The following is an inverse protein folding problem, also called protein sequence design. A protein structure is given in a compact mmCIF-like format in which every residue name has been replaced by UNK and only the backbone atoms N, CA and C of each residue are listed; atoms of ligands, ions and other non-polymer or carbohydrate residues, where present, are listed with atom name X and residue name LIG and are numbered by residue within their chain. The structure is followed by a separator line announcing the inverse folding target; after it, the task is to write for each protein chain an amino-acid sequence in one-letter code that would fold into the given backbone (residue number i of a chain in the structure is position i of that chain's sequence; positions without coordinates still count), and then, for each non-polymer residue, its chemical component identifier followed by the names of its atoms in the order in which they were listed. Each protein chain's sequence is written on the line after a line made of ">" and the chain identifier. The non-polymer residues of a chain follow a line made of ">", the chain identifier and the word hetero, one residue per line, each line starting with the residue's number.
data_IF_973095270905
#
_entry.id   IF_973095270905
#
_cell.length_a   1.000
_cell.length_b   1.000
_cell.length_c   1.000
_cell.angle_alpha   90.00
_cell.angle_beta   90.00
_cell.angle_gamma   90.00
#
_symmetry.space_group_name_H-M   'P 1'
#
loop_
_entity.id
_entity.type
_entity.pdbx_description
1 polymer ?
#
# COMPACT_ATOMS: atom_id res chain seq x y z
N UNK A 1 6.97 14.91 -30.77
CA UNK A 1 5.42 14.79 -29.87
C UNK A 1 5.32 13.23 -30.08
N UNK A 2 5.13 12.78 -29.18
CA UNK A 2 4.80 11.39 -29.31
C UNK A 2 3.23 10.86 -28.49
N UNK A 3 2.95 9.77 -29.73
CA UNK A 3 1.43 10.25 -29.26
C UNK A 3 1.10 8.65 -28.23
N UNK A 4 0.27 9.24 -27.49
CA UNK A 4 0.10 8.11 -26.12
C UNK A 4 -0.77 6.63 -26.70
N UNK A 5 -0.57 5.76 -27.02
CA UNK A 5 -1.95 4.81 -26.51
C UNK A 5 -1.94 3.98 -24.87
N UNK A 6 -3.41 3.75 -25.04
CA UNK A 6 -3.34 3.07 -23.83
C UNK A 6 -4.35 1.82 -23.20
N UNK A 7 -4.21 1.29 -22.47
CA UNK A 7 -5.42 0.51 -22.37
C UNK A 7 -5.50 -0.22 -20.83
N UNK A 8 -6.82 -0.06 -20.08
CA UNK A 8 -7.43 -1.14 -18.47
C UNK A 8 -7.84 -1.88 -18.87
N UNK A 9 -7.75 -2.47 -17.48
CA UNK A 9 -8.25 -3.52 -17.04
C UNK A 9 -8.40 -4.25 -15.73
N UNK A 10 -9.46 -4.76 -15.61
CA UNK A 10 -9.38 -5.71 -14.10
C UNK A 10 -9.19 -6.91 -13.65
N UNK A 11 -9.38 -7.30 -12.79
CA UNK A 11 -9.13 -9.26 -12.53
C UNK A 11 -9.78 -9.68 -11.07
N UNK A 12 -10.84 -10.06 -10.55
CA UNK A 12 -10.93 -11.12 -9.60
C UNK A 12 -9.92 -11.47 -8.69
N UNK A 13 -9.47 -11.01 -7.54
CA UNK A 13 -8.53 -11.75 -6.43
C UNK A 13 -9.32 -12.82 -5.62
N UNK A 14 -10.76 -12.35 -5.75
CA UNK A 14 -11.61 -12.78 -4.45
C UNK A 14 -10.89 -14.21 -4.40
N UNK A 15 -10.71 -14.21 -2.78
CA UNK A 15 -9.72 -15.69 -2.13
C UNK A 15 -11.02 -16.77 -1.91
N UNK A 16 -11.06 -18.16 -1.95
CA UNK A 16 -12.00 -18.93 -0.70
C UNK A 16 -12.00 -18.18 0.49
N UNK A 17 -13.92 -18.59 0.69
CA UNK A 17 -14.24 -18.02 2.22
C UNK A 17 -13.26 -19.58 3.39
N UNK A 18 -13.41 -18.95 4.39
CA UNK A 18 -12.36 -19.31 5.61
C UNK A 18 -11.08 -19.80 5.36
N UNK A 19 -10.88 -18.28 4.28
CA UNK A 19 -9.26 -18.03 4.56
C UNK A 19 -8.87 -17.34 5.55
N UNK A 20 -8.27 -17.08 5.52
CA UNK A 20 -7.17 -15.99 7.05
C UNK A 20 -7.09 -14.32 6.19
N UNK A 21 -7.87 -13.41 7.08
CA UNK A 21 -7.74 -12.12 6.76
C UNK A 21 -6.44 -11.48 7.59
N UNK A 22 -5.76 -10.59 6.98
CA UNK A 22 -4.70 -9.80 7.66
C UNK A 22 -5.21 -8.41 7.89
N UNK A 23 -3.63 -7.44 8.92
CA UNK A 23 -4.08 -6.39 9.04
C UNK A 23 -4.51 -6.13 10.15
N UNK A 24 -5.23 -6.69 10.76
CA UNK A 24 -5.80 -6.69 13.05
C UNK A 24 -4.93 -7.91 13.56
N UNK A 25 -4.05 -7.93 14.44
CA UNK A 25 -3.45 -8.86 15.18
C UNK A 25 -5.25 -9.32 15.95
N UNK A 26 -6.12 -8.16 16.20
CA UNK A 26 -7.13 -8.58 17.72
C UNK A 26 -8.06 -9.61 16.35
N UNK A 27 -7.79 -9.71 15.27
CA UNK A 27 -9.04 -10.49 14.41
C UNK A 27 -8.92 -12.14 14.37
N UNK A 28 -9.16 -12.59 15.31
CA UNK A 28 -9.05 -14.28 15.71
C UNK A 28 -9.63 -15.24 15.23
N UNK A 29 -10.37 -14.69 13.42
CA UNK A 29 -11.21 -15.38 13.05
C UNK A 29 -10.97 -15.38 11.52
N UNK A 30 -11.17 -16.99 10.79
CA UNK A 30 -10.92 -16.60 9.53
C UNK A 30 -12.11 -16.00 8.90
N UNK A 31 -12.19 -15.45 7.55
CA UNK A 31 -12.92 -14.66 6.26
C UNK A 31 -14.28 -15.75 6.94
N UNK A 32 -15.61 -15.20 7.10
CA UNK A 32 -17.09 -15.66 6.30
C UNK A 32 -17.41 -15.68 5.36
N UNK A 33 -17.16 -14.70 4.50
CA UNK A 33 -17.64 -14.94 3.43
C UNK A 33 -16.99 -13.38 2.27
N UNK A 34 -16.93 -12.85 1.22
CA UNK A 34 -17.23 -11.61 0.78
C UNK A 34 -18.57 -10.70 0.60
N UNK A 35 -18.48 -9.36 0.94
CA UNK A 35 -19.11 -8.60 0.99
C UNK A 35 -18.97 -7.87 -0.59
N UNK A 36 -17.36 -7.69 -0.86
CA UNK A 36 -17.55 -6.62 -2.26
C UNK A 36 -15.92 -7.61 -2.79
N UNK A 37 -15.85 -7.96 -3.91
CA UNK A 37 -14.23 -8.53 -4.10
C UNK A 37 -13.20 -7.95 -4.44
N UNK A 38 -12.47 -8.36 -3.89
CA UNK A 38 -10.91 -8.00 -3.70
C UNK A 38 -10.34 -7.92 -5.28
N UNK A 39 -10.06 -6.48 -5.82
CA UNK A 39 -9.66 -6.58 -7.56
C UNK A 39 -8.21 -6.63 -7.22
N UNK A 40 -7.75 -6.78 -8.48
CA UNK A 40 -6.55 -5.94 -9.55
C UNK A 40 -7.39 -5.12 -10.44
N UNK A 41 -6.56 -3.74 -10.78
CA UNK A 41 -6.77 -3.16 -11.70
C UNK A 41 -5.61 -2.42 -12.27
N UNK A 42 -5.45 -2.72 -13.80
CA UNK A 42 -4.29 -2.66 -14.24
C UNK A 42 -4.31 -1.73 -15.36
N UNK A 43 -3.53 -0.25 -15.13
CA UNK A 43 -3.73 0.51 -16.85
C UNK A 43 -2.01 0.62 -17.10
N UNK A 44 -2.32 0.08 -18.53
CA UNK A 44 -1.04 0.18 -19.44
C UNK A 44 -0.95 1.65 -20.43
N UNK A 45 0.38 2.13 -20.36
CA UNK A 45 0.40 3.23 -21.13
C UNK A 45 1.72 3.44 -21.80
N UNK A 46 1.40 3.61 -23.23
CA UNK A 46 2.34 3.22 -24.32
C UNK A 46 3.21 4.58 -25.38
N UNK A 47 3.99 5.21 -25.03
CA UNK A 47 4.11 6.49 -26.19
C UNK A 47 5.01 6.53 -27.34
N UNK A 48 4.98 4.75 -27.61
CA UNK A 48 6.00 4.67 -28.66
C UNK A 48 7.65 4.09 -28.62
N UNK A 49 7.86 4.79 -27.46
CA UNK A 49 9.23 4.04 -26.93
C UNK A 49 9.24 3.30 -25.61
N UNK A 50 8.54 3.96 -24.72
CA UNK A 50 8.15 3.42 -23.12
C UNK A 50 7.09 2.73 -22.87
N UNK A 51 7.00 2.07 -22.15
CA UNK A 51 5.46 1.19 -21.98
C UNK A 51 5.37 1.44 -20.16
N UNK A 52 4.46 1.69 -19.36
CA UNK A 52 4.55 1.75 -17.82
C UNK A 52 3.26 1.46 -17.69
N UNK A 53 3.54 -0.17 -17.00
CA UNK A 53 2.35 -0.60 -16.37
C UNK A 53 2.25 -0.46 -15.17
N UNK A 54 0.46 -0.22 -14.45
CA UNK A 54 0.44 0.39 -13.18
C UNK A 54 -0.34 -0.32 -12.56
N UNK A 55 -0.51 -1.27 -11.41
CA UNK A 55 -1.51 -2.63 -11.11
C UNK A 55 -1.79 -2.01 -9.60
N UNK A 56 -2.76 -1.70 -9.54
CA UNK A 56 -3.10 -1.14 -7.82
C UNK A 56 -4.23 -2.64 -7.73
N UNK A 57 -4.22 -3.24 -6.17
CA UNK A 57 -4.13 -4.66 -5.90
C UNK A 57 -5.10 -3.96 -4.20
N UNK A 58 -6.43 -4.51 -4.46
CA UNK A 58 -7.74 -4.61 -2.80
C UNK A 58 -6.79 -6.16 -2.13
N UNK A 59 -5.94 -5.15 -1.40
CA UNK A 59 -4.83 -6.63 -0.55
C UNK A 59 -4.08 -5.59 0.51
N UNK A 60 -3.62 -6.40 1.16
CA UNK A 60 -2.50 -5.12 2.27
C UNK A 60 -1.59 -5.30 1.99
N UNK A 61 -0.67 -6.16 1.03
CA UNK A 61 0.88 -5.74 0.47
C UNK A 61 1.38 -7.18 0.32
N UNK A 62 1.59 -6.66 -0.67
CA UNK A 62 2.91 -8.33 -1.19
C UNK A 62 4.18 -8.06 -0.83
N UNK A 63 4.80 -9.13 -0.42
CA UNK A 63 6.54 -9.50 0.07
C UNK A 63 7.39 -9.03 -1.19
N UNK A 64 8.03 -8.30 -0.95
CA UNK A 64 9.19 -8.03 -2.19
C UNK A 64 8.98 -8.62 -3.23
N UNK A 65 9.73 -10.22 -2.86
CA UNK A 65 9.89 -11.64 -3.87
C UNK A 65 8.78 -12.01 -4.89
N UNK A 66 7.38 -11.63 -4.04
CA UNK A 66 6.48 -11.86 -4.56
C UNK A 66 6.19 -10.99 -6.29
N UNK A 67 6.17 -9.70 -5.90
CA UNK A 67 6.21 -8.92 -6.82
C UNK A 67 7.42 -9.18 -7.89
N UNK A 68 8.62 -9.30 -7.85
CA UNK A 68 9.74 -9.73 -8.40
C UNK A 68 9.35 -10.32 -9.48
N UNK A 69 8.79 -11.45 -8.75
CA UNK A 69 8.37 -13.15 -9.52
C UNK A 69 7.38 -11.99 -10.89
N UNK A 70 6.15 -11.21 -10.55
CA UNK A 70 5.39 -10.70 -11.34
C UNK A 70 5.62 -10.40 -12.46
N UNK A 71 6.46 -8.73 -11.79
CA UNK A 71 7.22 -8.78 -12.87
C UNK A 71 8.32 -9.06 -14.13
N UNK A 72 8.75 -9.51 -13.28
CA UNK A 72 9.82 -10.56 -14.12
C UNK A 72 8.68 -11.86 -15.07
N UNK A 73 7.68 -12.32 -15.36
CA UNK A 73 6.71 -13.13 -15.72
C UNK A 73 6.16 -12.31 -16.81
N UNK A 74 5.45 -10.90 -16.35
CA UNK A 74 4.92 -9.60 -17.22
C UNK A 74 6.18 -9.54 -18.23
N UNK A 75 7.48 -9.03 -18.01
CA UNK A 75 8.39 -9.03 -18.85
C UNK A 75 8.59 -9.76 -19.92
N UNK A 76 9.11 -11.34 -19.38
CA UNK A 76 9.03 -12.46 -20.08
C UNK A 76 7.84 -12.52 -21.47
N UNK A 77 6.31 -12.15 -20.98
CA UNK A 77 5.17 -12.26 -21.63
C UNK A 77 5.16 -10.96 -22.51
N UNK A 78 5.34 -9.97 -22.53
CA UNK A 78 4.99 -8.60 -22.50
C UNK A 78 6.31 -7.68 -23.62
N UNK A 79 7.79 -7.64 -23.10
CA UNK A 79 8.76 -7.07 -23.31
C UNK A 79 8.48 -5.96 -22.57
N UNK A 80 7.73 -5.55 -21.38
CA UNK A 80 7.75 -4.82 -20.97
C UNK A 80 8.87 -4.56 -19.56
N UNK A 81 10.05 -3.58 -19.51
CA UNK A 81 11.02 -4.03 -18.56
C UNK A 81 10.29 -4.40 -17.19
N UNK A 82 10.72 -4.93 -15.96
CA UNK A 82 10.22 -5.37 -15.10
C UNK A 82 10.28 -4.07 -14.29
N UNK A 83 11.27 -3.15 -14.40
CA UNK A 83 11.28 -1.89 -13.61
C UNK A 83 10.46 -0.50 -14.09
N UNK A 84 9.80 -0.62 -15.47
CA UNK A 84 8.50 0.16 -15.58
C UNK A 84 7.34 -0.29 -15.52
N UNK A 85 7.50 -1.64 -14.53
CA UNK A 85 5.96 -2.38 -13.72
C UNK A 85 5.21 -1.90 -12.20
N UNK A 86 4.68 -0.83 -12.12
CA UNK A 86 4.04 -0.16 -10.66
C UNK A 86 3.34 -1.36 -10.16
N UNK A 87 3.55 -2.30 -9.02
CA UNK A 87 2.78 -3.39 -8.56
C UNK A 87 2.51 -2.50 -6.78
N UNK A 88 1.56 -1.87 -6.58
CA UNK A 88 0.89 -1.74 -5.36
C UNK A 88 -0.36 -1.93 -4.95
N UNK A 89 -0.48 -1.78 -3.40
CA UNK A 89 -1.83 -2.38 -2.68
C UNK A 89 -2.70 -1.22 -2.39
N UNK A 90 -3.47 -1.45 -1.75
CA UNK A 90 -4.71 -0.16 -1.51
C UNK A 90 -4.75 -0.11 0.28
N UNK A 91 -3.90 -1.54 0.52
CA UNK A 91 -3.85 -1.84 2.17
C UNK A 91 -5.55 -2.17 2.92
N UNK A 92 -5.92 -2.79 2.38
CA UNK A 92 -7.30 -2.80 2.91
C UNK A 92 -6.70 -4.19 4.11
N UNK A 93 -7.36 -4.00 5.46
CA UNK A 93 -7.21 -4.55 6.18
C UNK A 93 -8.52 -5.61 6.56
N UNK A 94 -9.19 -5.64 5.12
CA UNK A 94 -10.54 -6.80 5.22
C UNK A 94 -9.90 -7.71 3.67
N UNK A 95 -8.28 -7.81 3.48
CA UNK A 95 -8.43 -8.59 2.68
C UNK A 95 -6.97 -9.79 2.97
N UNK A 96 -7.60 -10.77 2.13
CA UNK A 96 -6.72 -12.19 2.48
C UNK A 96 -5.59 -11.89 3.09
N UNK A 97 -4.72 -13.02 3.82
CA UNK A 97 -3.35 -13.24 3.87
C UNK A 97 -2.51 -13.38 3.05
N UNK A 98 -1.73 -12.08 2.09
CA UNK A 98 -0.40 -12.51 1.38
C UNK A 98 0.69 -12.37 1.37
N UNK A 99 1.15 -11.71 2.86
CA UNK A 99 2.38 -11.66 3.43
C UNK A 99 2.57 -12.86 4.39
N UNK A 100 4.29 -12.81 4.27
CA UNK A 100 4.99 -13.59 5.36
C UNK A 100 4.95 -12.60 7.02
N UNK A 101 3.50 -12.23 7.58
CA UNK A 101 3.91 -11.95 8.50
C UNK A 101 3.85 -12.91 9.76
N UNK A 102 3.93 -12.47 11.03
CA UNK A 102 4.11 -13.33 12.01
C UNK A 102 2.64 -13.81 12.74
N UNK A 103 2.35 -14.92 12.99
CA UNK A 103 1.43 -15.30 13.82
C UNK A 103 0.41 -15.98 12.75
N UNK A 104 -0.88 -15.53 13.24
CA UNK A 104 -2.36 -15.96 12.60
C UNK A 104 -2.18 -14.52 11.23
N UNK A 105 -1.95 -13.81 11.05
CA UNK A 105 -2.03 -12.65 10.18
C UNK A 105 -1.48 -13.11 8.75
N UNK A 106 -0.23 -14.47 9.03
CA UNK A 106 0.71 -14.62 8.29
C UNK A 106 -0.01 -16.07 7.77
N UNK A 107 -1.01 -16.65 7.95
CA UNK A 107 -1.38 -17.72 7.37
C UNK A 107 -1.83 -17.64 5.64
N UNK A 108 -0.97 -17.26 5.12
CA UNK A 108 -1.32 -17.72 3.67
C UNK A 108 -1.77 -18.57 2.97
N UNK A 109 -2.68 -18.90 2.32
CA UNK A 109 -3.76 -19.79 1.21
C UNK A 109 -2.69 -20.06 0.00
N UNK A 110 -1.89 -20.41 0.59
CA UNK A 110 -0.73 -20.45 -1.42
C UNK A 110 -1.02 -20.96 -2.40
N UNK A 111 -1.79 -21.81 -2.35
CA UNK A 111 -2.76 -22.12 -3.93
C UNK A 111 -3.19 -21.04 -4.45
N UNK A 112 -3.96 -20.21 -3.79
CA UNK A 112 -4.50 -19.02 -4.04
C UNK A 112 -3.95 -17.92 -4.16
N UNK A 113 -2.59 -17.62 -4.04
CA UNK A 113 -1.81 -16.71 -3.81
C UNK A 113 -0.75 -16.87 -5.15
N UNK A 114 -0.96 -17.73 -5.28
CA UNK A 114 -0.17 -18.82 -7.38
C UNK A 114 -1.17 -17.86 -7.97
N UNK A 115 -2.26 -18.35 -7.54
CA UNK A 115 -3.19 -17.97 -8.81
C UNK A 115 -3.48 -16.26 -8.93
N UNK A 116 -3.31 -15.91 -8.32
CA UNK A 116 -3.68 -14.70 -7.85
C UNK A 116 -2.37 -14.16 -8.70
N UNK A 117 -1.10 -14.40 -8.36
CA UNK A 117 0.00 -13.88 -9.01
C UNK A 117 -0.12 -14.09 -10.67
N UNK A 118 -0.71 -15.11 -10.98
CA UNK A 118 -1.15 -15.45 -12.44
C UNK A 118 -1.95 -14.52 -12.78
N UNK A 119 -3.24 -14.44 -12.39
CA UNK A 119 -4.25 -13.58 -13.16
C UNK A 119 -3.97 -12.10 -13.08
N UNK A 120 -2.97 -11.66 -12.00
CA UNK A 120 -2.40 -10.02 -12.23
C UNK A 120 -1.33 -10.21 -13.59
N UNK A 121 -0.43 -11.25 -13.64
CA UNK A 121 0.48 -11.19 -14.80
C UNK A 121 -0.55 -11.12 -16.02
N UNK A 122 -1.45 -12.31 -16.14
CA UNK A 122 -2.20 -12.30 -17.57
C UNK A 122 -3.10 -10.98 -17.89
N UNK A 123 -3.53 -10.08 -16.83
CA UNK A 123 -3.73 -8.96 -16.66
C UNK A 123 -3.14 -8.33 -17.39
N UNK A 124 -2.38 -7.76 -16.75
CA UNK A 124 -1.26 -6.75 -17.50
C UNK A 124 -0.78 -6.93 -18.97
N UNK A 125 -0.50 -8.70 -18.96
CA UNK A 125 -0.47 -9.38 -20.25
C UNK A 125 -1.65 -8.90 -21.25
N UNK A 126 -2.44 -9.05 -20.94
CA UNK A 126 -3.74 -8.64 -22.15
C UNK A 126 -4.05 -7.87 -22.63
N UNK A 127 -3.75 -6.45 -21.92
CA UNK A 127 -3.78 -5.25 -22.48
C UNK A 127 -2.60 -4.63 -23.27
N UNK A 128 -1.79 -5.50 -23.43
CA UNK A 128 -0.96 -4.82 -24.87
C UNK A 128 -1.26 -5.18 -25.96
N UNK A 129 -2.21 -6.13 -25.93
CA UNK A 129 -3.05 -6.30 -27.02
C UNK A 129 -4.25 -5.66 -27.53
N UNK A 130 -4.38 -4.58 -26.01
CA UNK A 130 -5.88 -3.50 -26.25
C UNK A 130 -5.68 -2.34 -26.15
N UNK A 131 -4.34 -2.11 -26.67
CA UNK A 131 -3.74 -0.42 -26.74
C UNK A 131 -4.24 0.53 -27.54
N UNK A 132 -4.97 1.61 -27.28
CA UNK A 132 -5.89 2.23 -28.53
C UNK A 132 -5.21 4.00 -27.83
N UNK A 133 -5.56 4.78 -29.20
CA UNK A 133 -4.88 5.94 -29.26
C UNK A 133 -5.70 6.69 -27.88
N UNK A 134 -4.91 7.46 -26.70
CA UNK A 134 -5.42 8.00 -25.87
C UNK A 134 -4.70 8.96 -26.03
N UNK A 135 -5.48 9.93 -24.39
CA UNK A 135 -5.20 11.69 -23.93
C UNK A 135 -4.95 11.23 -22.74
N UNK A 136 -3.84 12.06 -22.15
CA UNK A 136 -3.79 12.35 -20.18
C UNK A 136 -4.16 13.26 -19.92
N UNK A 137 -5.15 13.58 -18.62
CA UNK A 137 -4.79 14.84 -18.38
C UNK A 137 -5.09 14.43 -16.43
N UNK A 138 -4.44 15.57 -15.53
CA UNK A 138 -4.35 15.29 -14.18
C UNK A 138 -4.39 16.17 -13.40
N UNK A 139 -5.27 16.57 -12.47
CA UNK A 139 -5.82 17.71 -11.41
C UNK A 139 -6.05 17.08 -9.76
N UNK A 140 -5.90 18.35 -9.01
CA UNK A 140 -5.76 18.04 -7.72
C UNK A 140 -7.33 19.17 -7.04
N UNK A 141 -7.26 17.70 -5.91
CA UNK A 141 -8.13 18.64 -4.88
C UNK A 141 -7.42 18.20 -3.51
N UNK A 142 -8.43 19.21 -2.57
CA UNK A 142 -8.37 19.41 -1.10
C UNK A 142 -9.85 18.02 -0.77
N UNK A 143 -9.08 17.31 0.12
CA UNK A 143 -10.47 16.61 0.59
C UNK A 143 -10.40 15.88 2.00
N UNK A 144 -10.48 16.87 2.82
CA UNK A 144 -10.49 17.26 4.44
C UNK A 144 -11.35 16.16 4.99
N UNK A 145 -11.05 16.09 6.23
CA UNK A 145 -11.89 15.32 6.90
C UNK A 145 -12.45 13.68 6.62
N UNK A 146 -11.36 12.99 5.98
CA UNK A 146 -11.27 11.37 5.66
C UNK A 146 -10.25 10.97 6.77
N UNK A 147 -9.26 11.50 7.22
CA UNK A 147 -8.33 10.92 7.97
C UNK A 147 -7.68 12.02 9.07
N UNK A 148 -6.94 11.01 9.87
CA UNK A 148 -6.51 11.93 10.93
C UNK A 148 -4.65 11.44 11.27
N UNK A 149 -3.75 12.26 11.92
CA UNK A 149 -2.87 11.60 12.05
C UNK A 149 -3.23 11.12 13.67
N UNK A 150 -2.71 9.59 13.67
CA UNK A 150 -2.44 8.60 14.31
C UNK A 150 -1.81 8.68 15.53
N UNK A 151 -0.43 9.68 14.90
CA UNK A 151 0.36 9.57 15.28
C UNK A 151 0.67 10.54 16.65
N UNK A 152 0.40 11.70 15.55
CA UNK A 152 -0.11 12.87 16.75
C UNK A 152 -1.15 13.66 16.04
N UNK A 153 -2.55 13.60 16.59
CA UNK A 153 -3.61 14.17 16.21
C UNK A 153 -3.52 15.72 15.93
N UNK A 154 -2.55 16.10 16.57
CA UNK A 154 -2.35 18.24 16.39
C UNK A 154 -1.42 17.97 15.09
N UNK A 155 -1.02 17.05 14.43
CA UNK A 155 0.17 17.58 13.02
C UNK A 155 -0.78 17.24 12.04
N UNK A 156 -0.66 17.91 10.81
CA UNK A 156 -1.09 17.87 9.93
C UNK A 156 -0.72 16.37 8.86
N UNK A 157 -2.22 16.04 8.07
CA UNK A 157 -1.62 15.43 7.31
C UNK A 157 -1.64 15.61 5.71
N UNK A 158 -1.46 14.67 4.41
CA UNK A 158 -1.75 14.91 3.55
C UNK A 158 -3.26 14.68 2.86
N UNK A 159 -4.13 15.97 2.74
CA UNK A 159 -5.33 16.09 2.47
C UNK A 159 -5.53 16.09 0.74
N UNK A 160 -4.38 16.47 0.23
CA UNK A 160 -4.48 16.28 -1.22
C UNK A 160 -4.36 15.05 -2.23
N UNK A 161 -6.07 15.20 -3.03
CA UNK A 161 -6.09 13.68 -3.79
C UNK A 161 -5.62 14.34 -5.19
N UNK A 162 -4.91 13.84 -6.02
CA UNK A 162 -4.27 13.99 -7.39
C UNK A 162 -4.91 12.87 -7.95
N UNK A 163 -5.84 13.13 -9.39
CA UNK A 163 -6.35 12.79 -10.18
C UNK A 163 -5.78 12.58 -11.55
N UNK A 164 -6.02 11.30 -12.01
CA UNK A 164 -5.23 10.98 -13.29
C UNK A 164 -6.35 10.47 -13.83
N UNK A 165 -6.89 11.48 -15.09
CA UNK A 165 -7.51 10.44 -16.07
C UNK A 165 -7.06 10.22 -17.48
N UNK A 166 -7.14 9.08 -18.32
CA UNK A 166 -6.91 8.37 -19.53
C UNK A 166 -7.87 8.22 -19.94
N UNK A 167 -8.44 8.74 -20.90
CA UNK A 167 -9.70 8.78 -22.05
C UNK A 167 -8.91 8.51 -23.48
N UNK A 168 -10.10 8.12 -24.12
CA UNK A 168 -9.68 8.50 -25.83
C UNK A 168 -10.18 10.00 -26.48
N UNK A 169 -9.62 9.69 -28.08
CA UNK A 169 -9.75 10.84 -28.24
C UNK A 169 -11.31 11.48 -28.07
N UNK A 170 -12.23 10.61 -28.14
CA UNK A 170 -13.67 11.02 -28.38
C UNK A 170 -14.27 11.31 -26.70
N UNK A 171 -13.48 11.13 -26.10
CA UNK A 171 -13.58 12.02 -24.57
C UNK A 171 -13.76 10.63 -23.37
N UNK A 172 -14.33 9.55 -24.15
CA UNK A 172 -14.85 8.34 -23.38
C UNK A 172 -13.64 7.90 -22.61
N UNK A 173 -13.86 7.74 -21.21
CA UNK A 173 -12.98 7.24 -19.98
C UNK A 173 -12.23 5.74 -20.30
N UNK A 174 -11.13 5.75 -20.61
CA UNK A 174 -10.67 4.57 -20.57
C UNK A 174 -9.58 3.83 -18.51
N UNK A 175 -9.31 5.05 -18.48
CA UNK A 175 -9.37 4.42 -16.58
C UNK A 175 -9.32 6.42 -16.05
N UNK A 176 -10.05 6.21 -14.39
CA UNK A 176 -9.47 7.12 -13.65
C UNK A 176 -8.48 6.71 -12.69
N UNK A 177 -7.74 7.43 -12.26
CA UNK A 177 -6.34 6.87 -11.15
C UNK A 177 -6.96 8.08 -10.24
N UNK A 178 -7.15 7.67 -8.57
CA UNK A 178 -6.55 8.78 -7.88
C UNK A 178 -5.61 8.33 -6.83
N UNK A 179 -4.51 9.21 -6.10
CA UNK A 179 -4.19 9.14 -4.83
C UNK A 179 -4.67 9.75 -3.86
N UNK A 180 -4.15 9.00 -2.69
CA UNK A 180 -4.82 9.54 -1.55
C UNK A 180 -4.22 8.87 -0.49
N UNK A 181 -4.50 9.60 0.95
CA UNK A 181 -3.32 9.33 2.17
C UNK A 181 -3.99 8.49 3.04
N UNK A 182 -5.03 7.92 3.34
CA UNK A 182 -5.55 7.12 4.14
C UNK A 182 -5.49 5.49 4.27
N UNK A 183 -5.51 5.34 5.92
CA UNK A 183 -5.09 3.96 6.21
C UNK A 183 -6.92 3.15 5.91
N UNK A 184 -6.36 1.92 5.01
CA UNK A 184 -7.78 1.01 4.65
C UNK A 184 -8.09 0.32 5.75
N UNK A 185 -8.99 1.08 6.80
CA UNK A 185 -8.93 0.49 8.06
C UNK A 185 -10.50 1.27 8.55
N UNK A 186 -11.25 1.43 7.90
CA UNK A 186 -12.92 1.69 7.98
C UNK A 186 -13.44 0.75 8.96
N UNK A 187 -13.29 -0.15 8.20
CA UNK A 187 -14.09 -2.02 9.02
C UNK A 187 -12.89 -2.44 9.57
N UNK A 188 -13.21 -2.97 10.84
CA UNK A 188 -12.82 -2.91 12.18
C UNK A 188 -12.20 -4.73 11.66
N UNK A 189 -11.38 -5.14 13.09
CA UNK A 189 -11.50 -6.37 13.33
C UNK A 189 -12.55 -7.66 13.27
N UNK A 190 -13.93 -6.95 13.82
CA UNK A 190 -14.98 -7.97 13.86
C UNK A 190 -15.42 -8.25 12.36
N UNK A 191 -15.30 -7.76 11.30
CA UNK A 191 -15.54 -7.29 9.85
C UNK A 191 -15.08 -8.86 9.56
N UNK A 192 -15.71 -10.07 9.17
CA UNK A 192 -15.00 -11.72 8.32
C UNK A 192 -15.47 -11.42 6.98
N UNK A 193 -15.69 -10.02 6.35
CA UNK A 193 -16.29 -10.69 4.93
C UNK A 193 -15.03 -9.96 4.56
N UNK A 194 -14.55 -10.67 2.82
CA UNK A 194 -13.69 -9.80 2.46
C UNK A 194 -14.41 -8.53 1.89
N UNK A 195 -13.34 -7.55 1.64
CA UNK A 195 -13.58 -6.31 1.11
C UNK A 195 -12.39 -5.43 0.54
N UNK A 196 -12.69 -4.30 -0.57
CA UNK A 196 -11.49 -3.30 -0.84
C UNK A 196 -11.50 -2.45 0.03
N UNK A 197 -12.51 -2.14 1.29
CA UNK A 197 -13.14 -0.87 2.35
C UNK A 197 -12.90 -0.07 1.38
N UNK A 198 -12.91 1.58 1.84
CA UNK A 198 -13.38 2.78 1.14
C UNK A 198 -12.47 2.81 -0.24
N UNK A 199 -11.12 2.39 -0.34
CA UNK A 199 -10.34 2.43 -1.80
C UNK A 199 -11.39 1.30 -2.35
N UNK A 200 -11.68 0.35 -2.56
CA UNK A 200 -12.52 -0.55 -3.30
C UNK A 200 -13.64 0.17 -3.40
N UNK A 201 -14.18 1.18 -2.74
CA UNK A 201 -15.22 2.02 -2.78
C UNK A 201 -15.25 2.86 -3.88
N UNK A 202 -14.24 3.49 -3.45
CA UNK A 202 -13.95 4.52 -4.78
C UNK A 202 -13.49 4.39 -6.24
N UNK A 203 -12.91 3.09 -5.99
CA UNK A 203 -12.70 2.65 -7.40
C UNK A 203 -13.81 2.46 -8.63
N UNK A 204 -15.38 1.95 -7.33
CA UNK A 204 -16.48 1.56 -7.94
C UNK A 204 -17.08 2.60 -7.87
N UNK A 205 -17.00 3.79 -7.74
CA UNK A 205 -17.49 5.02 -7.91
C UNK A 205 -16.73 5.86 -8.84
N UNK A 206 -15.57 5.58 -9.07
CA UNK A 206 -15.02 6.00 -10.47
C UNK A 206 -15.48 5.13 -11.68
N UNK A 207 -16.02 4.10 -11.39
CA UNK A 207 -16.39 3.21 -12.85
C UNK A 207 -17.57 3.78 -12.91
N UNK A 208 -18.66 3.98 -12.00
CA UNK A 208 -19.83 4.56 -11.83
C UNK A 208 -19.64 5.57 -12.87
N UNK A 209 -18.76 6.93 -12.73
CA UNK A 209 -19.03 8.38 -12.90
C UNK A 209 -18.02 8.64 -13.94
N UNK A 210 -16.97 7.65 -14.51
CA UNK A 210 -16.33 7.76 -15.66
C UNK A 210 -16.63 6.61 -16.92
N UNK A 211 -17.17 5.99 -16.78
CA UNK A 211 -17.25 4.83 -17.29
C UNK A 211 -16.10 3.74 -17.34
N UNK A 212 -14.99 4.38 -17.45
CA UNK A 212 -13.61 3.87 -17.16
C UNK A 212 -13.29 2.70 -15.93
N UNK A 213 -11.80 2.75 -16.41
CA UNK A 213 -11.40 1.44 -15.29
C UNK A 213 -10.84 2.50 -14.09
N UNK A 214 -11.78 2.65 -12.40
CA UNK A 214 -11.29 3.63 -11.57
C UNK A 214 -10.59 2.81 -11.11
N UNK A 215 -9.38 3.37 -10.52
CA UNK A 215 -7.84 2.95 -9.64
C UNK A 215 -7.74 3.68 -8.94
N UNK A 216 -7.49 3.24 -6.86
CA UNK A 216 -7.30 3.54 -5.96
C UNK A 216 -5.60 3.91 -5.92
N UNK A 217 -5.03 4.45 -5.83
CA UNK A 217 -3.05 4.40 -5.25
C UNK A 217 -3.09 4.65 -4.07
N UNK A 218 -2.67 3.88 -3.24
CA UNK A 218 -2.56 4.30 -1.62
C UNK A 218 -1.37 5.46 -1.47
N UNK A 219 -1.49 6.42 -1.23
CA UNK A 219 -0.38 7.00 -0.50
C UNK A 219 0.19 7.14 0.76
N UNK A 220 0.93 8.07 1.16
CA UNK A 220 1.95 8.37 2.38
C UNK A 220 0.67 8.16 3.63
N UNK A 221 0.44 7.02 4.47
CA UNK A 221 -0.58 6.54 5.25
C UNK A 221 0.06 6.15 6.01
N UNK A 222 0.83 5.69 6.74
CA UNK A 222 1.64 5.00 8.04
C UNK A 222 0.79 5.63 9.31
N UNK A 223 0.93 6.74 9.16
CA UNK A 223 0.60 7.53 10.05
C UNK A 223 -1.06 7.96 10.39
N UNK A 224 -1.70 7.71 9.29
CA UNK A 224 -3.24 8.24 9.13
C UNK A 224 -3.81 7.43 9.19
N UNK A 225 -5.22 7.58 10.21
CA UNK A 225 -6.23 6.58 10.50
C UNK A 225 -7.29 6.93 9.93
N UNK A 226 -8.40 6.88 9.32
CA UNK A 226 -10.18 7.58 8.71
C UNK A 226 -10.16 8.12 9.92
N UNK A 227 -11.41 9.19 9.98
CA UNK A 227 -11.52 10.02 11.02
C UNK A 227 -12.93 9.14 12.01
N UNK A 228 -13.87 8.30 11.25
CA UNK A 228 -14.38 7.21 11.89
C UNK A 228 -13.83 6.53 13.03
N UNK A 229 -12.73 6.27 13.30
CA UNK A 229 -11.72 5.72 14.31
C UNK A 229 -12.06 6.68 15.51
N UNK A 230 -12.05 7.72 15.16
CA UNK A 230 -12.51 8.98 16.07
C UNK A 230 -13.93 8.92 16.35
N UNK A 231 -14.99 9.23 15.38
CA UNK A 231 -15.94 9.42 15.68
C UNK A 231 -17.00 7.99 16.09
N UNK A 232 -16.75 6.84 15.62
CA UNK A 232 -17.66 5.83 15.83
C UNK A 232 -16.52 4.79 16.80
N UNK A 233 -15.35 5.37 17.18
CA UNK A 233 -14.49 4.15 18.02
C UNK A 233 -13.91 3.16 16.93
N UNK A 234 -12.60 2.97 17.33
CA UNK A 234 -11.90 1.90 17.15
C UNK A 234 -12.57 0.74 16.49
N UNK A 235 -12.48 0.69 15.00
CA UNK A 235 -12.91 -0.43 14.10
C UNK A 235 -13.90 -0.75 14.11
N UNK A 236 -14.94 -0.04 14.96
CA UNK A 236 -16.95 0.35 14.60
C UNK A 236 -17.20 1.32 13.07
N UNK A 237 -16.10 1.44 11.97
CA UNK A 237 -16.70 1.52 10.66
C UNK A 237 -17.72 0.86 10.17
N UNK A 238 -18.67 1.09 8.94
CA UNK A 238 -19.55 0.06 8.40
C UNK A 238 -19.08 0.04 7.05
N UNK A 239 -19.78 -0.62 6.07
CA UNK A 239 -19.30 -0.84 4.90
C UNK A 239 -20.44 0.81 4.39
N UNK A 240 -21.05 0.91 4.71
CA UNK A 240 -21.65 2.47 4.19
C UNK A 240 -20.52 3.47 4.41
N UNK A 241 -20.03 3.85 5.50
CA UNK A 241 -18.72 4.68 5.74
C UNK A 241 -17.51 4.43 4.66
N UNK A 242 -17.40 3.48 4.26
CA UNK A 242 -16.59 2.86 3.26
C UNK A 242 -17.30 4.02 1.74
N UNK A 243 -18.51 3.32 1.18
CA UNK A 243 -18.95 3.78 0.58
C UNK A 243 -19.27 5.33 0.42
N UNK A 244 -19.85 6.08 1.30
CA UNK A 244 -19.43 7.58 1.45
C UNK A 244 -18.41 8.09 1.40
N UNK A 245 -17.07 7.34 1.96
CA UNK A 245 -15.79 8.20 2.12
C UNK A 245 -15.56 7.93 0.64
N UNK A 246 -15.69 6.60 -0.33
CA UNK A 246 -15.39 6.11 -1.89
C UNK A 246 -16.20 7.28 -2.40
N UNK A 247 -16.89 7.68 -1.70
CA UNK A 247 -17.99 8.52 -3.05
C UNK A 247 -17.58 9.83 -2.96
N UNK A 248 -17.05 10.65 -2.20
CA UNK A 248 -16.35 11.74 -1.35
C UNK A 248 -15.34 11.63 -2.37
N UNK A 249 -14.38 11.23 -2.50
CA UNK A 249 -13.63 10.69 -3.26
C UNK A 249 -13.23 10.68 -4.56
N UNK A 250 -14.21 10.22 -5.18
CA UNK A 250 -14.49 9.96 -6.62
C UNK A 250 -15.40 10.90 -7.24
N UNK A 251 -15.96 12.19 -6.61
CA UNK A 251 -16.58 12.95 -6.57
C UNK A 251 -15.29 14.11 -6.68
N UNK A 252 -14.66 14.29 -6.30
CA UNK A 252 -13.82 15.38 -5.83
C UNK A 252 -12.70 15.00 -6.97
N UNK A 253 -12.59 13.77 -7.52
CA UNK A 253 -11.61 13.46 -8.63
C UNK A 253 -11.89 13.72 -10.14
N UNK A 254 -13.20 13.54 -10.23
CA UNK A 254 -14.12 14.09 -11.24
C UNK A 254 -14.21 15.43 -11.30
N UNK A 255 -13.83 16.54 -10.47
CA UNK A 255 -14.40 17.92 -10.84
C UNK A 255 -13.40 18.33 -10.29
N UNK A 256 -11.66 17.72 -10.06
CA UNK A 256 -10.86 18.52 -9.88
C UNK A 256 -9.82 18.17 -11.60
N UNK A 257 -10.70 17.14 -12.60
CA UNK A 257 -10.75 16.69 -13.31
C UNK A 257 -11.04 17.68 -14.85
N UNK A 258 -12.47 18.25 -14.43
CA UNK A 258 -13.06 18.91 -15.28
C UNK A 258 -12.37 20.27 -16.14
N UNK A 259 -11.54 20.93 -15.60
CA UNK A 259 -10.50 22.34 -15.79
C UNK A 259 -9.46 21.65 -16.00
N UNK A 260 -8.80 19.97 -16.35
CA UNK A 260 -7.30 19.63 -16.67
C UNK A 260 -7.29 19.50 -18.09
N UNK A 261 -5.92 20.34 -18.38
CA UNK A 261 -5.64 19.74 -19.50
C UNK A 261 -5.07 18.90 -20.25
N UNK A 262 -6.22 18.20 -21.73
CA UNK A 262 -5.49 16.92 -21.91
C UNK A 262 -4.67 16.83 -22.88
N UNK A 263 -4.04 16.13 -22.86
CA UNK A 263 -2.67 15.62 -23.69
C UNK A 263 -2.62 14.54 -23.97
N UNK A 264 -2.51 14.53 -25.85
CA UNK A 264 -2.60 13.13 -26.17
C UNK A 264 -0.83 12.97 -26.71
N UNK A 265 -0.10 13.99 -26.32
CA UNK A 265 1.36 14.13 -26.56
C UNK A 265 1.98 13.78 -25.39
N UNK A 266 2.34 12.71 -25.21
CA UNK A 266 2.97 12.19 -23.70
C UNK A 266 4.32 11.50 -24.04
N UNK A 267 5.37 11.85 -22.86
CA UNK A 267 6.80 11.18 -22.48
C UNK A 267 6.79 10.54 -21.80
N UNK A 268 6.50 9.22 -20.92
CA UNK A 268 7.08 8.09 -20.32
C UNK A 268 8.14 8.17 -20.15
N UNK A 269 8.61 7.64 -18.89
CA UNK A 269 9.48 7.07 -18.71
C UNK A 269 9.83 6.31 -16.87
N UNK A 270 10.11 5.19 -16.58
CA UNK A 270 9.69 4.49 -15.39
C UNK A 270 11.82 4.12 -14.59
N UNK A 271 12.20 3.71 -14.00
CA UNK A 271 13.39 3.84 -12.97
C UNK A 271 13.16 3.23 -11.58
N UNK A 272 13.95 2.28 -11.45
CA UNK A 272 14.24 2.01 -10.31
C UNK A 272 15.90 2.01 -9.78
N UNK A 273 16.10 1.67 -8.29
CA UNK A 273 16.51 1.79 -7.18
C UNK A 273 16.80 0.94 -6.42
N UNK A 274 17.66 -0.03 -5.96
CA UNK A 274 17.62 -0.76 -4.44
C UNK A 274 18.40 0.13 -3.65
N UNK A 275 17.93 0.72 -2.20
CA UNK A 275 18.86 1.45 -1.76
C UNK A 275 19.13 0.64 -0.03
N UNK A 276 19.23 0.57 0.54
CA UNK A 276 20.35 -0.47 2.07
C UNK A 276 19.41 0.83 3.00
N UNK A 277 17.83 0.70 3.58
CA UNK A 277 17.19 1.33 4.41
C UNK A 277 17.61 0.61 6.04
N UNK A 278 18.48 1.78 6.69
CA UNK A 278 18.82 1.29 8.09
C UNK A 278 18.00 0.85 8.70
N UNK A 279 18.29 0.23 10.01
CA UNK A 279 17.31 -0.62 11.13
C UNK A 279 17.98 0.03 12.54
N UNK A 280 17.17 0.23 13.31
CA UNK A 280 17.86 -0.18 14.98
C UNK A 280 18.37 -0.72 15.27
N UNK A 281 19.02 -0.78 16.21
CA UNK A 281 20.33 -1.72 16.87
C UNK A 281 18.67 -2.73 17.76
N UNK A 282 19.34 -3.71 17.94
CA UNK A 282 18.33 -4.78 18.83
C UNK A 282 18.83 -4.19 20.45
N UNK A 283 17.44 -4.45 20.65
CA UNK A 283 17.58 -4.29 22.75
C UNK A 283 18.48 -5.28 22.96
N UNK A 284 18.90 -4.86 24.64
CA UNK A 284 19.73 -5.52 25.23
C UNK A 284 19.65 -6.95 25.83
N UNK A 285 19.94 -7.28 26.25
CA UNK A 285 20.07 -8.98 26.45
C UNK A 285 18.77 -8.55 27.83
N UNK A 286 19.26 -8.03 28.57
CA UNK A 286 18.08 -7.71 29.92
C UNK A 286 16.46 -7.10 29.62
N UNK A 287 16.65 -6.30 28.48
CA UNK A 287 15.45 -5.83 28.17
C UNK A 287 14.65 -6.59 27.31
N UNK A 288 15.16 -7.64 26.32
CA UNK A 288 14.60 -8.72 25.55
C UNK A 288 14.19 -9.71 26.64
N UNK A 289 14.56 -9.84 27.77
CA UNK A 289 14.29 -10.47 28.81
C UNK A 289 13.15 -10.25 29.63
N UNK A 290 13.26 -9.08 29.70
CA UNK A 290 11.88 -8.25 30.51
C UNK A 290 10.74 -8.11 29.54
N UNK A 291 10.65 -8.20 28.08
CA UNK A 291 9.41 -8.28 27.09
C UNK A 291 9.29 -9.84 26.91
N UNK A 292 10.03 -10.52 27.22
CA UNK A 292 9.74 -11.87 27.13
C UNK A 292 8.73 -12.19 28.36
N UNK A 293 9.08 -11.83 29.21
CA UNK A 293 8.48 -12.10 30.84
C UNK A 293 7.08 -11.74 30.50
N UNK A 294 7.13 -10.08 29.90
CA UNK A 294 5.75 -9.68 29.59
C UNK A 294 5.05 -10.50 28.91
N UNK A 295 5.67 -10.58 27.78
CA UNK A 295 4.17 -11.19 26.64
C UNK A 295 3.98 -12.74 27.01
N UNK A 296 4.96 -13.52 27.99
CA UNK A 296 4.28 -14.78 28.72
C UNK A 296 3.65 -14.75 29.85
N UNK A 297 3.33 -13.16 30.69
CA UNK A 297 2.74 -12.89 31.35
C UNK A 297 0.94 -12.88 30.77
N UNK A 298 1.25 -11.64 29.29
CA UNK A 298 -0.31 -11.51 28.80
C UNK A 298 -0.54 -12.57 28.03
N UNK A 299 0.01 -13.36 27.62
CA UNK A 299 -0.38 -15.17 26.96
C UNK A 299 -1.46 -15.68 28.39
N UNK A 300 -0.59 -16.14 29.52
CA UNK A 300 -1.55 -16.41 30.62
C UNK A 300 -2.53 -15.85 31.03
N UNK A 301 -2.89 -14.18 31.21
CA UNK A 301 -3.87 -13.42 31.40
C UNK A 301 -4.58 -13.71 30.43
N UNK A 302 -4.47 -13.85 29.33
CA UNK A 302 -5.08 -14.35 27.83
C UNK A 302 -5.99 -15.35 28.20
N UNK A 303 -5.63 -16.84 28.59
CA UNK A 303 -6.18 -18.07 28.76
C UNK A 303 -6.55 -17.82 29.75
N UNK A 304 -6.37 -17.00 30.89
CA UNK A 304 -7.62 -17.00 32.19
C UNK A 304 -8.14 -16.77 32.46
N UNK A 305 -8.51 -15.50 30.90
CA UNK A 305 -9.56 -14.61 31.16
C UNK A 305 -11.28 -15.40 31.58
N UNK A 306 -12.01 -14.88 32.22
CA UNK A 306 -13.29 -15.17 32.32
C UNK A 306 -13.92 -16.35 30.62
N UNK A 307 -13.83 -15.10 29.82
CA UNK A 307 -13.61 -15.39 28.59
C UNK A 307 -12.42 -15.53 27.49
N UNK A 308 -12.30 -16.75 27.00
CA UNK A 308 -10.89 -16.83 26.94
C UNK A 308 -10.50 -15.74 25.78
N UNK A 309 -9.38 -14.87 26.09
CA UNK A 309 -8.99 -14.38 24.72
C UNK A 309 -8.02 -14.14 23.94
N UNK A 310 -8.68 -14.84 22.61
CA UNK A 310 -8.09 -15.92 21.51
C UNK A 310 -6.67 -14.89 20.71
N UNK A 311 -7.23 -13.92 20.83
CA UNK A 311 -6.70 -12.54 20.23
C UNK A 311 -5.18 -12.65 20.85
N UNK A 312 -5.49 -12.04 22.10
CA UNK A 312 -4.91 -11.79 22.74
C UNK A 312 -2.94 -12.65 23.55
N UNK A 313 -4.00 -14.27 23.13
CA UNK A 313 -3.34 -15.42 23.28
C UNK A 313 -2.54 -15.66 22.11
N UNK A 314 -2.97 -15.05 20.61
CA UNK A 314 -2.02 -15.57 19.13
C UNK A 314 -1.63 -14.62 19.06
N UNK A 315 -1.41 -13.03 19.89
CA UNK A 315 -0.86 -11.54 19.71
C UNK A 315 0.52 -12.04 20.56
N UNK A 316 0.43 -12.70 21.78
CA UNK A 316 1.76 -12.99 22.27
C UNK A 316 2.29 -14.01 21.93
N UNK A 317 1.77 -15.23 21.97
CA UNK A 317 2.62 -16.39 21.03
C UNK A 317 3.26 -15.69 19.53
N UNK A 318 3.08 -14.85 18.65
CA UNK A 318 3.74 -14.02 17.90
C UNK A 318 4.64 -13.24 18.39
N UNK A 319 4.50 -12.30 19.59
CA UNK A 319 5.54 -11.56 20.20
C UNK A 319 6.48 -12.74 20.97
N UNK A 320 6.44 -13.24 21.26
CA UNK A 320 7.66 -14.77 22.08
C UNK A 320 8.41 -15.66 20.85
N UNK A 321 7.81 -15.55 19.39
CA UNK A 321 8.47 -15.82 18.41
C UNK A 321 9.33 -15.19 17.86
N UNK A 322 8.63 -13.50 17.43
CA UNK A 322 9.72 -13.06 17.42
C UNK A 322 10.96 -12.50 18.24
N UNK A 323 10.79 -12.34 19.40
CA UNK A 323 11.86 -12.44 20.37
C UNK A 323 12.61 -13.71 20.50
N UNK A 324 12.28 -14.72 19.73
CA UNK A 324 12.71 -15.92 19.96
C UNK A 324 13.83 -16.04 19.06
N UNK A 325 13.54 -15.57 17.60
CA UNK A 325 14.14 -15.04 16.22
C UNK A 325 15.43 -13.88 16.60
N UNK A 326 14.44 -12.96 17.16
CA UNK A 326 15.65 -11.65 17.65
C UNK A 326 17.20 -12.36 18.32
N UNK A 327 16.70 -13.62 19.46
CA UNK A 327 17.74 -13.98 20.53
C UNK A 327 18.43 -14.88 19.70
N UNK A 328 18.32 -15.41 18.47
CA UNK A 328 18.82 -15.93 17.77
C UNK A 328 19.81 -15.19 16.91
N UNK A 329 19.44 -14.44 16.34
CA UNK A 329 20.21 -13.51 15.34
C UNK A 329 21.58 -13.00 16.52
N UNK A 330 21.06 -12.53 17.54
CA UNK A 330 22.18 -11.61 18.72
C UNK A 330 22.82 -13.12 19.27
N UNK A 331 22.70 -13.93 19.50
CA UNK A 331 23.27 -14.84 19.99
C UNK A 331 24.40 -15.00 18.65
N UNK A 332 24.54 -15.02 17.39
CA UNK A 332 25.08 -15.27 16.03
C UNK A 332 25.82 -14.03 15.80
N UNK A 333 25.59 -12.79 16.98
CA UNK A 333 26.36 -11.76 16.17
C UNK A 333 26.25 -10.79 14.63
N UNK A 334 24.99 -11.40 14.24
CA UNK A 334 24.28 -11.27 12.35
C UNK A 334 23.23 -10.28 12.77
N UNK A 335 22.68 -9.82 13.59
CA UNK A 335 21.61 -9.14 13.45
C UNK A 335 21.94 -7.85 12.29
N UNK A 336 20.59 -7.91 11.40
CA UNK A 336 20.61 -7.15 10.55
C UNK A 336 20.66 -5.97 10.42
N UNK A 337 21.61 -5.00 10.09
CA UNK A 337 21.56 -3.32 10.43
C UNK A 337 21.13 -2.76 8.85
N UNK A 338 20.49 -3.37 7.89
CA UNK A 338 19.81 -2.87 6.87
C UNK A 338 19.18 -3.56 6.69
N UNK A 339 17.98 -3.44 5.63
CA UNK A 339 17.32 -3.88 4.34
C UNK A 339 17.18 -3.23 3.04
N UNK A 340 17.37 -4.49 1.97
CA UNK A 340 17.15 -3.92 0.79
C UNK A 340 15.72 -3.08 0.57
N UNK A 341 15.82 -2.08 0.29
CA UNK A 341 14.40 -1.67 -0.53
C UNK A 341 14.02 -0.79 -1.77
N UNK A 342 13.82 -0.80 -2.61
CA UNK A 342 13.28 -1.08 -3.97
C UNK A 342 12.63 0.86 -3.60
N UNK A 343 13.39 1.62 -4.46
CA UNK A 343 12.93 3.07 -4.93
C UNK A 343 12.25 3.02 -5.74
N UNK A 344 10.92 3.33 -6.33
CA UNK A 344 10.47 3.26 -8.41
C UNK A 344 10.07 4.88 -8.15
N UNK A 345 10.49 5.08 -9.62
CA UNK A 345 9.81 6.44 -10.17
C UNK A 345 9.06 6.13 -11.33
N UNK A 346 8.61 7.07 -11.64
CA UNK A 346 7.75 6.86 -13.11
C UNK A 346 6.95 8.42 -13.88
N UNK A 347 7.40 8.46 -14.66
CA UNK A 347 6.69 9.98 -14.94
C UNK A 347 5.90 9.94 -16.12
N UNK A 348 4.74 10.88 -16.39
CA UNK A 348 4.13 10.93 -17.08
C UNK A 348 3.91 12.43 -17.71
N UNK A 349 4.75 12.86 -18.82
CA UNK A 349 4.94 13.72 -18.69
C UNK A 349 6.05 14.89 -17.32
N UNK A 350 4.87 16.01 -17.44
CA UNK A 350 5.27 16.94 -15.82
C UNK A 350 5.11 15.53 -14.56
N UNK A 351 4.05 14.95 -14.52
CA UNK A 351 3.72 14.22 -13.53
C UNK A 351 4.61 13.30 -13.22
N UNK A 352 5.37 13.45 -11.84
CA UNK A 352 6.25 12.19 -11.04
C UNK A 352 5.70 11.89 -10.27
N UNK A 353 5.67 10.05 -10.44
CA UNK A 353 5.25 8.73 -9.63
C UNK A 353 6.48 8.79 -8.66
N UNK A 354 6.47 8.34 -7.82
CA UNK A 354 7.65 7.87 -6.61
C UNK A 354 6.80 6.63 -5.82
N UNK A 355 7.11 5.47 -5.92
CA UNK A 355 6.57 4.47 -5.57
C UNK A 355 7.29 3.62 -4.15
N UNK A 356 7.38 3.54 -2.94
CA UNK A 356 8.17 3.23 -1.81
C UNK A 356 7.61 2.11 -1.20
N UNK A 357 8.61 0.99 -0.67
CA UNK A 357 7.90 -0.53 -0.55
C UNK A 357 7.66 -0.18 1.22
N UNK A 358 6.85 0.49 1.80
CA UNK A 358 6.51 0.86 3.33
C UNK A 358 5.43 1.27 3.68
N UNK A 359 4.62 1.18 4.57
CA UNK A 359 3.58 2.09 5.31
C UNK A 359 4.80 3.64 5.63
N UNK A 360 4.37 4.40 5.01
CA UNK A 360 5.51 5.47 4.23
C UNK A 360 4.21 6.72 5.23
N UNK A 361 4.91 7.17 6.35
CA UNK A 361 4.31 8.69 6.83
C UNK A 361 3.88 9.90 6.19
N UNK A 362 3.60 10.40 6.57
CA UNK A 362 2.88 11.63 6.24
C UNK A 362 4.12 12.49 5.56
N UNK A 363 4.89 12.80 6.59
CA UNK A 363 5.95 13.88 5.99
C UNK A 363 6.84 13.14 5.20
N UNK A 364 6.99 11.89 4.91
CA UNK A 364 7.78 11.42 3.94
C UNK A 364 7.50 11.62 2.65
N UNK A 365 5.81 11.22 2.31
CA UNK A 365 5.07 11.80 0.91
C UNK A 365 5.43 13.44 0.54
N UNK A 366 4.84 14.36 1.85
CA UNK A 366 4.63 15.56 1.69
C UNK A 366 6.64 16.00 1.18
N UNK A 367 7.30 15.34 2.04
CA UNK A 367 8.90 15.52 1.40
C UNK A 367 9.01 15.63 0.32
N UNK A 368 8.66 14.46 -0.58
CA UNK A 368 9.02 13.94 -1.94
C UNK A 368 8.19 15.08 -2.90
N UNK A 369 6.88 15.37 -2.45
CA UNK A 369 5.93 16.45 -2.75
C UNK A 369 6.90 17.75 -3.29
N UNK A 370 6.99 18.48 -2.27
CA UNK A 370 8.14 19.46 -2.00
C UNK A 370 9.14 19.69 -2.79
N UNK A 371 9.96 18.75 -2.24
CA UNK A 371 11.04 18.39 -3.18
C UNK A 371 11.00 17.83 -4.73
N UNK A 372 9.81 17.90 -4.96
CA UNK A 372 9.74 17.75 -6.50
C UNK A 372 9.24 18.92 -7.81
N UNK A 373 8.47 19.95 -6.82
CA UNK A 373 8.62 21.26 -7.58
C UNK A 373 9.42 21.71 -8.40
N UNK A 374 8.93 22.72 -9.02
CA UNK A 374 7.64 22.88 -10.21
C UNK A 374 6.80 21.64 -10.69
N UNK A 375 7.80 20.59 -10.49
CA UNK A 375 6.98 19.25 -10.96
C UNK A 375 5.71 18.64 -10.35
N UNK A 376 4.92 18.24 -10.93
CA UNK A 376 3.94 17.73 -9.93
C UNK A 376 3.99 16.04 -8.88
N UNK A 377 4.24 16.31 -7.69
CA UNK A 377 4.76 14.50 -7.40
C UNK A 377 3.65 14.15 -6.77
N UNK A 378 3.47 12.43 -6.94
CA UNK A 378 2.76 11.56 -6.20
C UNK A 378 3.75 11.04 -5.76
N UNK A 379 3.09 9.95 -4.10
CA UNK A 379 3.88 9.37 -3.37
C UNK A 379 2.74 7.68 -3.40
N UNK A 380 3.36 6.79 -3.92
CA UNK A 380 2.62 5.47 -4.12
C UNK A 380 3.49 4.50 -2.51
N UNK A 381 2.78 4.46 -1.50
CA UNK A 381 2.53 3.59 -0.83
C UNK A 381 2.74 2.12 -1.57
N UNK A 382 3.12 1.13 -0.32
CA UNK A 382 3.02 -0.57 -0.44
C UNK A 382 3.19 -0.80 -2.12
N UNK A 383 4.30 0.25 -2.56
CA UNK A 383 4.98 -0.31 -4.40
C UNK A 383 6.08 -1.02 -4.32
N UNK A 384 5.74 -1.50 -5.26
CA UNK A 384 6.74 -3.22 -5.50
C UNK A 384 7.04 -4.25 -4.12
N UNK A 385 6.79 -4.08 -3.05
CA UNK A 385 6.61 -4.62 -1.88
C UNK A 385 6.09 -3.95 -0.51
N UNK A 386 6.09 -4.72 0.46
CA UNK A 386 5.90 -4.06 1.83
C UNK A 386 6.93 -4.52 2.84
N UNK A 387 7.53 -3.67 3.05
CA UNK A 387 8.69 -3.87 3.92
C UNK A 387 8.70 -3.81 5.65
N UNK A 388 7.68 -3.32 5.82
CA UNK A 388 7.12 -2.73 7.20
C UNK A 388 6.73 -0.72 7.30
N UNK A 389 6.55 -0.53 8.15
CA UNK A 389 6.96 0.92 8.74
C UNK A 389 7.90 1.48 8.43
N UNK A 390 7.35 2.86 7.91
CA UNK A 390 8.77 3.92 7.69
C UNK A 390 8.29 5.05 8.37
N UNK A 391 9.09 5.33 9.56
CA UNK A 391 8.38 6.84 10.52
C UNK A 391 9.40 7.38 10.26
N UNK A 392 8.93 8.80 10.01
CA UNK A 392 9.88 9.53 10.39
C UNK A 392 10.91 10.22 11.84
N UNK A 393 11.62 10.71 11.77
CA UNK A 393 12.90 10.70 12.73
C UNK A 393 12.22 11.09 13.97
N UNK A 394 11.35 12.29 14.08
CA UNK A 394 10.78 12.80 15.26
C UNK A 394 9.46 11.49 15.37
N UNK A 395 8.97 11.03 14.64
CA UNK A 395 8.30 9.72 15.04
C UNK A 395 9.02 8.90 15.81
N UNK A 396 9.93 8.44 15.40
CA UNK A 396 11.16 7.45 16.33
C UNK A 396 11.47 8.12 17.63
N UNK A 397 11.52 9.54 17.63
CA UNK A 397 11.45 9.70 19.43
C UNK A 397 10.56 10.05 19.76
N UNK A 398 9.38 10.11 19.50
CA UNK A 398 8.13 9.22 20.08
C UNK A 398 8.01 8.20 20.86
N UNK A 399 8.45 6.66 19.95
CA UNK A 399 8.30 5.63 19.92
C UNK A 399 6.75 5.22 19.45
N UNK A 400 6.14 4.39 19.62
CA UNK A 400 4.88 3.77 19.42
C UNK A 400 4.42 2.60 18.40
N UNK A 401 3.21 2.15 18.17
CA UNK A 401 3.24 1.08 17.12
C UNK A 401 4.15 1.28 15.94
N UNK A 402 4.03 2.28 14.92
CA UNK A 402 4.45 2.18 13.96
C UNK A 402 6.33 2.16 13.78
N UNK A 403 6.40 2.66 15.28
CA UNK A 403 8.03 3.42 14.87
C UNK A 403 8.52 2.48 15.72
N UNK A 404 8.16 1.38 16.47
CA UNK A 404 8.85 0.52 17.00
C UNK A 404 8.44 -0.67 17.38
N UNK A 405 6.94 -0.88 17.63
CA UNK A 405 6.42 -2.63 17.70
C UNK A 405 6.08 -3.43 16.15
N UNK A 406 5.49 -2.50 15.58
CA UNK A 406 5.53 -2.79 14.63
C UNK A 406 6.35 -4.15 13.52
N UNK A 407 7.44 -3.94 13.55
CA UNK A 407 8.26 -4.76 13.14
C UNK A 407 8.47 -5.97 13.39
N UNK A 408 7.85 -6.26 14.67
CA UNK A 408 7.70 -7.84 15.22
C UNK A 408 6.75 -8.58 14.51
N UNK A 409 5.57 -7.86 13.82
CA UNK A 409 4.65 -8.53 13.11
C UNK A 409 5.51 -9.18 11.57
N UNK A 410 6.41 -8.56 11.09
CA UNK A 410 7.27 -8.19 9.85
C UNK A 410 8.26 -9.56 9.85
N UNK A 411 7.67 -10.57 8.77
CA UNK A 411 8.55 -11.75 9.03
C UNK A 411 9.79 -11.54 8.98
N UNK A 412 10.21 -10.67 7.68
CA UNK A 412 11.81 -10.22 7.13
C UNK A 412 12.37 -9.42 8.61
N UNK A 413 11.59 -8.61 9.70
CA UNK A 413 12.01 -7.69 9.94
C UNK A 413 12.43 -8.44 11.30
N UNK A 414 13.33 -7.65 12.09
CA UNK A 414 13.42 -8.15 13.54
C UNK A 414 13.91 -6.89 14.75
N UNK A 415 14.46 -6.19 14.16
CA UNK A 415 14.61 -4.60 14.75
C UNK A 415 13.81 -4.14 13.75
N UNK A 416 13.42 -2.52 14.57
CA UNK A 416 12.40 -1.31 13.57
C UNK A 416 13.39 -0.57 12.63
N UNK A 417 12.73 -0.03 11.48
CA UNK A 417 13.44 1.04 11.13
C UNK A 417 14.38 1.80 11.61
N UNK A 418 15.26 2.35 11.04
CA UNK A 418 16.03 3.04 12.20
C UNK A 418 15.90 4.36 11.51
N UNK A 419 16.50 5.54 12.35
CA UNK A 419 16.93 6.94 12.00
C UNK A 419 17.12 7.41 11.00
N UNK A 420 16.83 8.08 9.76
CA UNK A 420 17.65 8.65 8.49
C UNK A 420 16.96 7.61 7.83
N UNK A 421 16.39 7.17 7.50
CA UNK A 421 15.54 5.84 6.76
C UNK A 421 14.56 6.95 5.84
N UNK A 422 13.96 8.06 6.77
CA UNK A 422 12.79 9.38 6.41
C UNK A 422 13.84 9.70 5.56
N UNK A 423 15.07 10.24 5.52
CA UNK A 423 15.55 11.07 4.46
C UNK A 423 16.31 10.57 3.61
N UNK A 424 16.54 9.47 3.75
CA UNK A 424 17.37 8.45 2.73
C UNK A 424 16.42 8.14 1.66
N UNK A 425 14.83 8.11 1.98
CA UNK A 425 13.90 7.49 1.40
C UNK A 425 13.43 9.07 0.27
N UNK A 426 13.11 10.41 0.79
CA UNK A 426 13.05 11.65 0.55
C UNK A 426 13.95 11.42 -1.10
N UNK A 427 15.35 11.68 -0.25
CA UNK A 427 16.07 12.19 -0.99
C UNK A 427 16.73 11.17 -2.52
N UNK A 428 16.36 9.72 -2.23
CA UNK A 428 16.05 8.64 -3.03
C UNK A 428 15.42 8.84 -4.19
N UNK A 429 14.04 9.58 -3.95
CA UNK A 429 12.77 9.13 -4.38
C UNK A 429 13.09 10.29 -4.86
N UNK A 430 13.86 11.86 -4.71
CA UNK A 430 13.79 13.35 -5.10
C UNK A 430 14.15 12.76 -6.49
N UNK A 431 15.72 12.15 -6.03
CA UNK A 431 16.92 12.16 -7.30
C UNK A 431 16.50 11.03 -8.67
N UNK A 432 15.84 10.02 -8.01
CA UNK A 432 15.34 9.18 -9.38
C UNK A 432 14.24 9.86 -10.50
N UNK A 433 12.97 10.38 -9.59
CA UNK A 433 12.99 11.23 -9.94
C UNK A 433 12.45 12.33 -11.06
N UNK A 434 13.51 13.30 -10.59
CA UNK A 434 14.02 14.12 -11.56
C UNK A 434 14.97 13.62 -12.02
N UNK A 435 15.67 12.56 -12.20
CA UNK A 435 16.41 12.20 -13.52
C UNK A 435 15.72 11.41 -14.52
N UNK A 436 14.41 11.03 -14.33
CA UNK A 436 13.83 10.75 -15.43
C UNK A 436 13.67 12.38 -16.07
#
# INVERSE_FOLDING_TARGET
>A
MRQLNASAGTADLSPPTGGWMTGYAARAEPSAGTHDPPMARAVLLDDGENRLAIVSCDIVGFAPEVVDRMRRRIEEKTGIPGGHVLICCTHTHSGPATMPLRGHMGYIHKAWLRTTQTRIVHLVSSLVNKLEPAQVAHGAATVSGIGFNRQDPSKPIDEELTAITIERRDGSSIATLINYSTHAVVLGPQNLQYSGDFPGAAARQLNRLTGGVGVYLQGACGDVDPVTQIEKGWGQGTFEDCEAIGERLAIAAVDALRSASRRGDVTLGAASRTVDVPLDPPPTAEELSALVAQFKSDRRAAIAAPVRNRAGELTANTMISWARKLRSYMKQDNVPTSIPAEVFAAKINELRIVGLPFETYTDIGLGIKNGLKPLKGVLVGYANGLCGYCPTGWAKDQGGYGADASCRWFGALVTPIGHGADRLLIDAGIDLARGL
#
